data_IF_228192074035
#
_entry.id   IF_228192074035
#
_cell.length_a   1.000
_cell.length_b   1.000
_cell.length_c   1.000
_cell.angle_alpha   90.00
_cell.angle_beta   90.00
_cell.angle_gamma   90.00
#
_symmetry.space_group_name_H-M   'P 1'
#
loop_
_entity.id
_entity.type
_entity.pdbx_description
1 polymer ?
#
# COMPACT_ATOMS: atom_id res chain seq x y z
N UNK A 1 29.22 7.00 15.99
CA UNK A 1 28.45 7.95 17.07
C UNK A 1 27.39 8.60 17.24
N UNK A 2 26.59 7.74 17.73
CA UNK A 2 24.55 7.92 17.86
C UNK A 2 24.99 9.21 18.94
N UNK A 3 24.43 10.33 18.45
CA UNK A 3 23.98 11.47 19.49
C UNK A 3 22.54 11.22 19.68
N UNK A 4 22.81 11.59 21.17
CA UNK A 4 21.02 11.89 21.78
C UNK A 4 20.75 13.35 21.96
N UNK A 5 19.66 13.76 21.90
CA UNK A 5 18.94 15.11 21.92
C UNK A 5 17.51 14.96 23.01
N UNK A 6 18.16 15.89 24.28
CA UNK A 6 16.97 15.56 25.38
C UNK A 6 15.86 17.15 24.84
N UNK A 7 14.86 16.47 24.29
CA UNK A 7 13.60 17.74 24.45
C UNK A 7 12.61 16.91 26.05
N UNK A 8 12.37 18.38 26.29
CA UNK A 8 11.80 18.14 27.84
C UNK A 8 10.76 17.40 28.06
N UNK A 9 10.11 16.18 27.13
CA UNK A 9 9.12 15.01 27.77
C UNK A 9 9.08 14.36 26.77
N UNK A 10 9.82 13.80 25.69
CA UNK A 10 9.95 12.65 24.70
C UNK A 10 11.64 12.24 24.52
N UNK A 11 11.89 11.05 24.98
CA UNK A 11 13.63 10.80 24.73
C UNK A 11 13.17 10.07 22.94
N UNK A 12 13.56 10.88 22.05
CA UNK A 12 13.58 10.58 20.45
C UNK A 12 15.16 10.34 20.56
N UNK A 13 15.32 9.12 20.35
CA UNK A 13 16.44 7.98 20.08
C UNK A 13 16.47 8.15 17.93
N UNK A 14 17.69 8.74 17.96
CA UNK A 14 17.99 8.31 16.59
C UNK A 14 19.06 8.28 16.34
N UNK A 15 19.39 7.90 15.27
CA UNK A 15 20.70 7.14 14.38
C UNK A 15 20.98 8.30 13.49
N UNK A 16 22.03 8.91 13.46
CA UNK A 16 22.69 9.83 12.21
C UNK A 16 23.90 9.10 11.81
N UNK A 17 23.82 8.96 9.85
CA UNK A 17 24.98 8.52 9.51
C UNK A 17 24.76 9.63 8.52
N UNK A 18 26.19 10.25 8.60
CA UNK A 18 26.42 11.30 7.37
C UNK A 18 25.64 11.80 6.67
N UNK A 19 24.81 11.73 5.70
CA UNK A 19 23.47 12.06 5.05
C UNK A 19 21.84 11.77 5.47
N UNK A 20 21.86 10.89 6.34
CA UNK A 20 20.47 9.97 6.99
C UNK A 20 20.53 10.04 8.38
N UNK A 21 19.35 10.32 8.73
CA UNK A 21 19.20 10.73 9.76
C UNK A 21 17.84 9.63 9.78
N UNK A 22 17.53 8.70 10.79
CA UNK A 22 16.60 7.81 11.52
C UNK A 22 16.02 8.04 12.42
N UNK A 23 15.03 8.24 12.99
CA UNK A 23 14.60 8.26 14.23
C UNK A 23 14.25 6.36 15.46
N UNK A 24 14.65 6.14 16.35
CA UNK A 24 14.40 5.68 16.92
C UNK A 24 13.19 5.31 17.53
N UNK A 25 11.85 4.80 16.86
CA UNK A 25 10.77 4.97 18.06
C UNK A 25 10.25 3.11 19.44
N UNK A 26 10.34 3.60 20.45
CA UNK A 26 10.15 3.13 21.17
C UNK A 26 9.03 2.11 21.89
N UNK A 27 8.05 3.63 21.97
CA UNK A 27 6.68 3.44 22.85
C UNK A 27 5.39 3.66 21.31
N UNK A 28 4.11 3.09 21.34
CA UNK A 28 3.27 2.80 20.57
C UNK A 28 2.73 3.86 20.59
N UNK A 29 2.51 4.58 21.30
CA UNK A 29 1.89 6.15 20.88
C UNK A 29 2.77 6.87 19.92
N UNK A 30 3.90 6.66 19.89
CA UNK A 30 5.15 7.83 19.14
C UNK A 30 4.94 6.83 17.58
N UNK A 31 4.81 5.43 17.85
CA UNK A 31 4.97 4.66 16.19
C UNK A 31 3.16 5.43 15.74
N UNK A 32 2.15 5.11 16.49
CA UNK A 32 1.22 5.28 15.78
C UNK A 32 0.82 7.09 15.28
N UNK A 33 1.41 7.59 15.70
CA UNK A 33 1.42 8.91 15.27
C UNK A 33 2.26 9.50 14.47
N UNK A 34 3.18 8.81 14.32
CA UNK A 34 4.12 8.75 13.06
C UNK A 34 3.35 7.99 11.60
N UNK A 35 2.71 6.65 11.87
CA UNK A 35 1.78 6.26 11.12
C UNK A 35 0.50 6.81 10.37
N UNK A 36 0.24 7.75 11.74
CA UNK A 36 -1.21 8.57 11.10
C UNK A 36 -0.48 9.79 10.05
N UNK A 37 0.29 10.34 10.58
CA UNK A 37 1.30 11.36 9.91
C UNK A 37 1.44 11.11 8.65
N UNK A 38 2.05 9.88 8.13
CA UNK A 38 2.46 9.19 7.05
C UNK A 38 1.14 9.26 6.30
N UNK A 39 0.44 7.87 6.88
CA UNK A 39 -1.17 8.11 5.99
C UNK A 39 -2.10 8.51 5.84
N UNK A 40 -2.66 9.13 7.06
CA UNK A 40 -3.68 10.22 7.00
C UNK A 40 -3.73 11.08 6.71
N UNK A 41 -2.38 12.19 6.96
CA UNK A 41 -2.03 13.46 6.75
C UNK A 41 -2.44 13.86 4.97
N UNK A 42 -3.48 15.29 4.75
CA UNK A 42 -3.57 15.37 3.53
C UNK A 42 -2.70 15.68 2.89
N UNK A 43 -1.33 15.65 2.92
CA UNK A 43 -0.47 15.77 2.41
C UNK A 43 0.55 14.41 1.94
N UNK A 44 0.09 13.56 2.53
CA UNK A 44 0.95 12.38 2.43
C UNK A 44 0.79 11.60 1.07
N UNK A 45 -0.13 11.77 0.55
CA UNK A 45 -0.54 11.55 -1.29
C UNK A 45 -0.75 9.95 -1.30
N UNK A 46 -2.13 9.45 -1.95
CA UNK A 46 -2.44 8.22 -2.37
C UNK A 46 -1.25 7.16 -3.13
N UNK A 47 -0.04 7.05 -2.60
CA UNK A 47 1.20 6.54 -2.48
C UNK A 47 0.45 4.69 -3.17
N UNK A 48 1.62 3.80 -3.78
CA UNK A 48 1.14 2.28 -3.82
C UNK A 48 2.00 1.86 -2.52
N UNK A 49 1.55 0.66 -1.76
CA UNK A 49 2.15 0.18 -0.69
C UNK A 49 3.74 0.36 -0.34
N UNK A 50 4.38 0.23 -1.46
CA UNK A 50 6.02 0.54 -1.48
C UNK A 50 6.12 1.48 -1.32
N UNK A 51 5.36 2.65 -1.76
CA UNK A 51 5.96 4.19 -1.62
C UNK A 51 5.92 4.75 -0.32
N UNK A 52 5.13 3.73 0.11
CA UNK A 52 4.35 4.39 1.99
C UNK A 52 5.10 3.52 3.18
N UNK A 53 5.62 2.73 2.71
CA UNK A 53 6.44 1.46 2.90
C UNK A 53 8.17 1.83 3.57
N UNK A 54 8.04 2.63 2.00
CA UNK A 54 9.84 3.60 1.45
C UNK A 54 9.77 4.84 2.46
N UNK A 55 9.35 5.88 2.88
CA UNK A 55 8.63 7.01 3.36
C UNK A 55 8.66 6.78 5.09
N UNK A 56 8.55 5.44 5.87
CA UNK A 56 8.78 4.91 7.05
C UNK A 56 10.11 4.24 6.99
N UNK A 57 10.45 3.87 6.18
CA UNK A 57 11.98 3.28 6.46
C UNK A 57 13.16 4.49 6.20
N UNK A 58 12.69 5.39 5.49
CA UNK A 58 13.57 6.39 5.45
C UNK A 58 13.73 7.27 6.84
N UNK A 59 12.63 7.63 7.38
CA UNK A 59 12.34 8.51 8.41
C UNK A 59 12.69 7.64 10.23
N UNK A 60 12.31 6.45 10.02
CA UNK A 60 11.71 6.10 11.23
C UNK A 60 12.11 4.33 11.37
N UNK A 61 12.55 3.92 12.41
CA UNK A 61 12.97 2.73 12.61
C UNK A 61 12.21 2.04 13.97
N UNK A 62 11.57 0.57 13.86
CA UNK A 62 11.05 0.53 15.44
C UNK A 62 11.38 -1.44 15.03
N UNK A 63 11.40 -2.50 16.32
CA UNK A 63 11.64 -3.63 16.14
C UNK A 63 10.49 -4.13 15.52
N UNK A 64 10.20 -5.23 14.28
CA UNK A 64 9.06 -5.27 13.65
C UNK A 64 8.15 -4.33 13.00
N UNK A 65 8.78 -3.13 12.72
CA UNK A 65 8.11 -2.06 11.91
C UNK A 65 7.86 -2.60 10.78
N UNK A 66 7.88 -3.03 9.95
CA UNK A 66 7.66 -3.67 8.33
C UNK A 66 6.11 -4.62 8.66
N UNK A 67 6.22 -5.58 9.96
CA UNK A 67 4.90 -5.64 10.49
C UNK A 67 3.87 -5.19 10.93
N UNK A 68 3.62 -3.87 11.62
CA UNK A 68 3.51 -2.88 12.30
C UNK A 68 2.61 -2.05 10.97
N UNK A 69 3.43 -1.37 10.45
CA UNK A 69 3.30 -0.51 9.24
C UNK A 69 1.93 -1.35 8.71
N UNK A 70 2.20 -3.18 7.67
CA UNK A 70 1.37 -3.49 7.24
C UNK A 70 0.12 -4.00 8.32
N UNK A 71 -0.03 -4.21 9.27
CA UNK A 71 -1.49 -4.12 9.83
C UNK A 71 -1.89 -3.13 10.40
N UNK A 72 -1.16 -1.44 10.32
CA UNK A 72 -1.58 -0.17 10.43
C UNK A 72 -2.46 -0.19 9.28
N UNK A 73 -1.63 0.09 7.55
CA UNK A 73 -2.49 0.04 6.84
C UNK A 73 -3.62 -1.08 6.23
N UNK A 74 -3.74 -2.29 6.87
CA UNK A 74 -5.03 -3.54 6.65
C UNK A 74 -5.74 -2.69 7.73
N UNK A 75 -5.74 -1.35 8.41
CA UNK A 75 -7.10 -1.27 9.17
C UNK A 75 -7.39 -0.02 8.18
N UNK A 76 -6.78 0.59 7.47
CA UNK A 76 -7.70 1.91 6.72
C UNK A 76 -8.49 1.38 5.43
N UNK A 77 -9.89 1.21 5.78
CA UNK A 77 -10.91 1.18 4.53
C UNK A 77 -10.67 1.41 3.12
N UNK A 78 -10.21 3.09 3.73
CA UNK A 78 -10.11 3.66 2.33
C UNK A 78 -9.09 2.94 1.23
N UNK A 79 -7.43 2.57 2.00
CA UNK A 79 -6.95 2.18 1.59
C UNK A 79 -6.99 1.04 0.77
N UNK A 80 -7.90 0.07 1.30
CA UNK A 80 -8.08 -1.63 1.07
C UNK A 80 -9.42 -1.28 -0.02
N UNK A 81 -9.92 -0.16 -0.48
CA UNK A 81 -11.05 0.00 -1.44
C UNK A 81 -10.20 0.56 -2.34
N UNK A 82 -8.71 1.33 -2.62
CA UNK A 82 -7.90 2.07 -3.48
C UNK A 82 -7.33 0.62 -4.15
N UNK A 83 -6.45 0.57 -3.28
CA UNK A 83 -5.70 -1.16 -3.58
C UNK A 83 -5.99 -2.39 -3.59
N UNK A 84 -7.38 -2.37 -4.61
CA UNK A 84 -7.91 -3.47 -4.59
C UNK A 84 -6.69 -4.78 -5.44
N UNK A 85 -6.78 -5.99 -5.07
CA UNK A 85 -5.03 -6.85 -6.01
C UNK A 85 -6.14 -6.69 -7.05
N UNK A 86 -4.89 -6.21 -8.08
CA UNK A 86 -5.24 -5.84 -9.39
C UNK A 86 -4.82 -7.30 -10.21
N UNK A 87 -4.65 -8.46 -9.49
CA UNK A 87 -4.43 -9.44 -10.32
C UNK A 87 -5.64 -10.02 -11.32
N UNK A 88 -5.26 -10.99 -12.41
CA UNK A 88 -6.30 -11.12 -12.83
C UNK A 88 -7.36 -11.84 -12.16
N UNK A 89 -8.66 -12.02 -12.05
CA UNK A 89 -9.30 -13.23 -11.47
C UNK A 89 -8.90 -14.32 -11.93
N UNK A 90 -8.42 -15.16 -10.78
CA UNK A 90 -8.30 -16.89 -10.85
C UNK A 90 -9.17 -17.38 -11.75
N UNK A 91 -9.50 -17.41 -13.19
CA UNK A 91 -10.53 -17.95 -13.93
C UNK A 91 -9.52 -18.71 -14.83
N UNK A 92 -9.57 -20.03 -14.52
CA UNK A 92 -8.96 -20.88 -16.38
C UNK A 92 -9.31 -20.62 -17.63
N UNK A 93 -8.35 -19.86 -18.39
CA UNK A 93 -8.16 -20.18 -19.83
C UNK A 93 -9.08 -21.70 -20.28
N UNK A 94 -10.52 -21.58 -19.88
CA UNK A 94 -10.93 -22.80 -19.99
C UNK A 94 -11.42 -22.81 -21.83
N UNK A 95 -10.38 -24.35 -22.36
CA UNK A 95 -10.18 -24.83 -23.78
C UNK A 95 -11.81 -24.68 -24.50
N UNK A 96 -12.23 -24.18 -25.24
CA UNK A 96 -13.40 -24.14 -25.40
C UNK A 96 -13.46 -25.47 -26.27
N UNK A 97 -14.45 -26.27 -26.38
CA UNK A 97 -14.74 -27.40 -27.38
C UNK A 97 -14.56 -27.08 -28.80
N UNK A 98 -13.76 -27.86 -29.50
CA UNK A 98 -13.68 -27.80 -30.73
C UNK A 98 -15.60 -28.48 -31.76
N UNK A 99 -15.25 -27.39 -32.55
CA UNK A 99 -16.75 -27.73 -32.82
C UNK A 99 -16.65 -28.76 -34.21
N UNK A 100 -17.48 -29.82 -34.03
CA UNK A 100 -17.12 -30.91 -35.18
C UNK A 100 -17.35 -30.45 -36.55
N UNK A 101 -18.67 -29.09 -36.54
CA UNK A 101 -19.75 -29.08 -37.81
C UNK A 101 -19.96 -27.80 -38.15
N UNK A 102 -20.11 -27.09 -39.27
CA UNK A 102 -20.25 -25.70 -39.58
C UNK A 102 -21.70 -25.13 -38.62
N UNK A 103 -21.80 -24.16 -38.11
CA UNK A 103 -22.88 -23.63 -37.57
C UNK A 103 -23.61 -24.70 -36.42
N UNK A 104 -22.63 -25.08 -35.82
CA UNK A 104 -22.95 -26.25 -34.24
C UNK A 104 -23.35 -25.02 -33.36
N UNK A 105 -22.30 -23.64 -33.47
CA UNK A 105 -22.52 -22.57 -32.09
C UNK A 105 -22.38 -21.30 -33.12
N UNK A 106 -23.37 -20.55 -32.32
CA UNK A 106 -23.07 -19.18 -33.14
C UNK A 106 -23.69 -18.27 -31.73
N UNK A 107 -22.25 -17.38 -31.71
CA UNK A 107 -22.17 -16.68 -30.62
C UNK A 107 -22.64 -15.06 -31.08
N UNK A 108 -23.70 -14.73 -29.98
CA UNK A 108 -24.26 -13.43 -30.16
C UNK A 108 -23.95 -12.11 -29.67
N UNK A 109 -23.73 -10.83 -30.05
CA UNK A 109 -23.65 -9.74 -29.16
C UNK A 109 -23.81 -8.82 -29.65
N UNK A 110 -24.29 -7.64 -28.43
CA UNK A 110 -25.04 -6.64 -28.98
C UNK A 110 -24.03 -5.54 -29.15
N UNK A 111 -24.12 -5.19 -30.33
CA UNK A 111 -23.19 -3.74 -30.93
C UNK A 111 -24.66 -2.66 -30.30
N UNK A 112 -23.76 -2.17 -29.44
CA UNK A 112 -24.04 -0.83 -28.53
C UNK A 112 -23.26 0.68 -28.91
N UNK A 113 -23.81 1.64 -28.86
CA UNK A 113 -23.37 3.31 -29.32
C UNK A 113 -23.17 3.39 -30.68
N UNK A 114 -24.23 3.01 -31.56
CA UNK A 114 -24.34 3.46 -32.98
C UNK A 114 -24.78 4.50 -33.16
N UNK A 115 -24.23 5.66 -34.24
CA UNK A 115 -24.50 6.66 -34.76
C UNK A 115 -25.98 6.82 -34.78
N UNK A 116 -26.56 8.09 -34.29
CA UNK A 116 -28.38 8.38 -34.64
C UNK A 116 -28.39 8.15 -36.70
N UNK A 117 -29.25 7.50 -36.68
CA UNK A 117 -29.77 7.40 -37.82
C UNK A 117 -30.51 8.56 -38.72
#
# INVERSE_FOLDING_TARGET
MMKEYYTSLIVILYHRTKHIFVITLTDRSSINTILHSFHDSVVSGYLLEDGRVGRVKTCSWWPNWRKYVAEYFQTCDRFQKGNRATGKKFGMMIQIQEQKSPWEIVHMDWVTALPPG
#
